data_IF_652787812386
#
_entry.id   IF_652787812386
#
_cell.length_a   1.000
_cell.length_b   1.000
_cell.length_c   1.000
_cell.angle_alpha   90.00
_cell.angle_beta   90.00
_cell.angle_gamma   90.00
#
_symmetry.space_group_name_H-M   'P 1'
#
loop_
_entity.id
_entity.type
_entity.pdbx_description
1 polymer ?
#
# COMPACT_ATOMS: atom_id res chain seq x y z
N UNK A 1 1.10 2.05 3.65
CA UNK A 1 2.21 2.64 3.80
C UNK A 1 2.72 3.40 5.61
N UNK A 2 1.67 4.35 5.91
CA UNK A 2 2.14 4.50 7.34
C UNK A 2 2.17 3.77 8.03
N UNK A 3 1.28 2.97 8.32
CA UNK A 3 1.41 1.66 9.61
C UNK A 3 2.30 0.62 9.04
N UNK A 4 2.62 0.29 7.99
CA UNK A 4 3.96 -0.34 7.88
C UNK A 4 5.14 0.03 7.61
N UNK A 5 5.14 1.02 7.75
CA UNK A 5 6.73 1.34 7.81
C UNK A 5 6.87 2.80 9.51
N UNK A 6 5.55 2.69 10.18
CA UNK A 6 5.94 3.24 11.73
C UNK A 6 5.89 1.66 12.77
N UNK A 7 5.23 0.96 12.53
CA UNK A 7 5.79 -0.38 13.15
C UNK A 7 6.97 -1.40 12.34
N UNK A 8 6.95 -0.94 11.36
CA UNK A 8 8.77 -2.11 11.04
C UNK A 8 9.47 -1.15 11.23
N UNK A 9 9.84 0.43 11.36
CA UNK A 9 10.73 1.03 11.95
C UNK A 9 10.84 0.80 13.84
N UNK A 10 9.67 0.62 14.57
CA UNK A 10 9.72 0.53 15.68
C UNK A 10 9.97 -1.02 16.26
N UNK A 11 10.09 -1.48 15.19
CA UNK A 11 10.39 -3.54 15.94
C UNK A 11 11.74 -3.47 14.99
N UNK A 12 12.34 -2.64 14.53
CA UNK A 12 13.61 -2.99 14.05
C UNK A 12 14.38 -1.91 14.92
N UNK A 13 13.78 -0.77 15.79
CA UNK A 13 14.32 -0.05 17.11
C UNK A 13 14.55 -0.93 18.08
N UNK A 14 13.43 -2.34 18.33
CA UNK A 14 13.44 -2.90 19.73
C UNK A 14 14.32 -4.33 19.27
N UNK A 15 14.69 -4.42 17.92
CA UNK A 15 15.73 -5.61 17.71
C UNK A 15 14.58 -7.06 17.55
N UNK A 16 13.12 -6.52 17.43
CA UNK A 16 12.39 -7.78 17.35
C UNK A 16 12.40 -8.43 15.88
N UNK A 17 12.24 -9.71 15.88
CA UNK A 17 11.57 -10.70 14.76
C UNK A 17 10.43 -10.82 14.58
N UNK A 18 9.43 -9.76 13.56
CA UNK A 18 8.34 -10.15 13.98
C UNK A 18 8.16 -11.39 12.62
N UNK A 19 6.83 -12.28 13.63
CA UNK A 19 6.57 -13.35 12.63
C UNK A 19 6.38 -12.99 11.17
N UNK A 20 5.96 -14.14 10.23
CA UNK A 20 5.67 -13.73 9.17
C UNK A 20 4.33 -13.48 8.64
N UNK A 21 3.54 -13.82 9.64
CA UNK A 21 2.09 -12.92 9.40
C UNK A 21 1.94 -11.64 9.98
N UNK A 22 2.63 -11.47 10.83
CA UNK A 22 2.81 -10.19 12.04
C UNK A 22 3.61 -8.96 10.60
N UNK A 23 4.14 -9.23 9.54
CA UNK A 23 5.12 -8.72 9.03
C UNK A 23 4.39 -8.33 7.70
N UNK A 24 3.45 -9.33 7.07
CA UNK A 24 2.97 -9.59 6.17
C UNK A 24 1.60 -8.70 6.38
N UNK A 25 1.21 -9.05 7.16
CA UNK A 25 -0.68 -8.73 7.62
C UNK A 25 -0.68 -7.35 7.76
N UNK A 26 0.35 -6.42 7.87
CA UNK A 26 0.44 -4.63 7.50
C UNK A 26 0.54 -4.76 6.06
N UNK A 27 1.07 -5.07 4.99
CA UNK A 27 0.76 -4.92 3.98
C UNK A 27 -1.05 -4.98 3.48
N UNK A 28 -1.02 -6.08 3.90
CA UNK A 28 -2.67 -6.34 3.79
C UNK A 28 -3.85 -5.15 4.70
N UNK A 29 -3.43 -4.95 5.50
CA UNK A 29 -4.27 -3.70 6.02
C UNK A 29 -4.03 -2.47 5.03
N UNK A 30 -2.51 -2.28 5.05
CA UNK A 30 -2.51 -0.84 3.56
C UNK A 30 -3.34 -1.40 2.44
N UNK A 31 -3.57 -2.42 1.78
CA UNK A 31 -4.34 -2.85 0.96
C UNK A 31 -5.43 -2.58 0.99
N UNK A 32 -6.08 -3.10 2.22
CA UNK A 32 -7.73 -2.99 2.34
C UNK A 32 -8.04 -1.39 2.86
N UNK A 33 -7.05 -0.65 3.26
CA UNK A 33 -7.41 0.90 3.73
C UNK A 33 -7.05 1.53 2.05
N UNK A 34 -6.13 1.33 1.24
CA UNK A 34 -6.83 1.49 0.13
C UNK A 34 -8.12 0.91 -0.77
N UNK A 35 -7.89 0.46 -0.90
CA UNK A 35 -8.91 -0.05 -1.49
C UNK A 35 -10.48 0.61 -1.35
N UNK A 36 -10.48 0.62 0.28
CA UNK A 36 -11.63 1.38 0.99
C UNK A 36 -11.64 3.11 0.25
N UNK A 37 -10.61 3.14 0.04
CA UNK A 37 -10.23 4.79 -0.94
C UNK A 37 -10.70 4.74 -1.70
N UNK A 38 -9.91 3.23 -2.87
CA UNK A 38 -10.57 3.31 -3.92
C UNK A 38 -12.19 3.30 -4.55
N UNK A 39 -12.79 2.46 -3.74
CA UNK A 39 -14.30 2.22 -3.96
C UNK A 39 -14.73 3.73 -3.87
N UNK A 40 -14.73 4.65 -2.57
CA UNK A 40 -14.90 5.61 -2.16
C UNK A 40 -14.82 6.37 -3.13
N UNK A 41 -13.72 6.77 -3.78
CA UNK A 41 -13.36 7.85 -4.92
C UNK A 41 -13.60 7.10 -6.44
N UNK A 42 -13.66 5.89 -6.72
CA UNK A 42 -13.99 5.21 -7.86
C UNK A 42 -15.84 5.99 -7.89
N UNK A 43 -16.72 5.41 -6.84
CA UNK A 43 -17.87 5.61 -7.24
C UNK A 43 -18.44 7.82 -7.31
N UNK A 44 -17.28 8.38 -7.00
CA UNK A 44 -16.99 10.07 -7.22
C UNK A 44 -16.41 9.99 -8.92
N UNK A 45 -15.46 9.26 -9.40
CA UNK A 45 -15.32 9.36 -10.39
C UNK A 45 -16.23 8.38 -11.96
N UNK A 46 -16.81 7.99 -10.96
CA UNK A 46 -18.07 7.23 -12.29
C UNK A 46 -18.98 8.35 -12.01
N UNK A 47 -19.64 8.62 -11.36
CA UNK A 47 -20.76 9.86 -11.09
C UNK A 47 -20.00 10.91 -12.02
N UNK A 48 -19.16 11.51 -11.67
CA UNK A 48 -18.74 12.60 -12.61
C UNK A 48 -18.85 12.10 -14.04
N UNK A 49 -18.11 10.78 -14.58
CA UNK A 49 -18.35 10.13 -15.74
C UNK A 49 -19.62 10.17 -16.16
N UNK A 50 -20.57 9.73 -15.90
CA UNK A 50 -21.78 9.72 -16.78
C UNK A 50 -22.31 10.96 -16.33
N UNK A 51 -22.24 11.93 -15.57
CA UNK A 51 -22.98 12.67 -15.35
C UNK A 51 -22.23 14.34 -16.58
N UNK A 52 -21.12 14.39 -16.53
CA UNK A 52 -20.64 15.00 -18.05
C UNK A 52 -20.56 14.64 -19.04
N UNK A 53 -20.60 13.10 -19.13
CA UNK A 53 -20.28 12.46 -20.51
C UNK A 53 -19.55 12.26 -20.90
N UNK A 54 -18.45 12.25 -20.31
CA UNK A 54 -16.82 12.26 -20.58
C UNK A 54 -16.56 10.78 -21.69
N UNK A 55 -15.68 10.92 -22.54
CA UNK A 55 -15.37 9.55 -23.29
C UNK A 55 -14.72 8.71 -22.05
N UNK A 56 -14.50 7.56 -22.13
CA UNK A 56 -14.25 6.48 -22.12
C UNK A 56 -12.69 6.61 -21.77
N UNK A 57 -11.96 6.70 -22.66
CA UNK A 57 -10.62 7.42 -22.79
C UNK A 57 -10.27 8.36 -21.47
N UNK A 58 -11.09 8.78 -21.01
CA UNK A 58 -10.73 10.21 -19.96
C UNK A 58 -11.20 9.31 -18.78
N UNK A 59 -12.33 8.32 -18.31
CA UNK A 59 -12.21 7.31 -17.61
C UNK A 59 -11.21 6.43 -16.62
N UNK A 60 -10.59 5.46 -18.26
CA UNK A 60 -9.57 4.98 -17.79
C UNK A 60 -8.08 5.59 -17.70
N UNK A 61 -7.57 6.57 -18.45
CA UNK A 61 -6.79 7.79 -17.89
C UNK A 61 -7.24 8.07 -16.52
N UNK A 62 -7.97 8.36 -15.46
CA UNK A 62 -8.25 8.84 -14.46
C UNK A 62 -8.28 7.58 -13.60
N UNK A 63 -8.95 6.39 -13.95
CA UNK A 63 -8.34 5.48 -13.01
C UNK A 63 -7.20 4.64 -13.26
N UNK A 64 -5.93 4.97 -14.28
CA UNK A 64 -4.60 4.15 -13.92
C UNK A 64 -3.94 5.83 -13.19
N UNK A 65 -4.50 7.04 -13.24
CA UNK A 65 -4.11 7.77 -12.67
C UNK A 65 -4.12 7.54 -11.00
N UNK A 66 -5.61 7.65 -10.44
CA UNK A 66 -5.90 8.00 -9.25
C UNK A 66 -5.38 6.52 -8.48
N UNK A 67 -5.53 5.34 -9.23
CA UNK A 67 -6.14 3.46 -8.58
C UNK A 67 -4.75 3.16 -9.06
N UNK A 68 -4.36 2.81 -10.32
CA UNK A 68 -3.64 1.69 -10.38
C UNK A 68 -2.33 2.43 -10.29
N UNK A 69 -1.47 3.41 -10.79
CA UNK A 69 -0.30 4.23 -9.86
C UNK A 69 0.17 4.25 -8.79
N UNK A 70 -1.29 4.97 -8.16
CA UNK A 70 -0.65 5.01 -6.66
C UNK A 70 -0.90 2.88 -5.72
N UNK A 71 -1.83 2.43 -6.01
CA UNK A 71 -1.92 1.06 -5.67
C UNK A 71 -0.64 0.28 -5.71
N UNK A 72 -0.01 0.63 -6.79
CA UNK A 72 1.48 0.14 -7.43
C UNK A 72 2.22 0.14 -6.34
N UNK A 73 2.32 1.61 -6.03
CA UNK A 73 3.47 2.63 -4.82
C UNK A 73 3.46 2.04 -3.85
N UNK A 74 2.07 1.79 -2.99
CA UNK A 74 1.44 0.99 -1.50
C UNK A 74 1.71 0.16 -1.35
N UNK A 75 1.56 -1.00 -2.45
CA UNK A 75 2.44 -2.49 -2.42
C UNK A 75 3.44 -2.38 -2.31
N UNK A 76 4.40 -2.01 -3.02
CA UNK A 76 5.56 -2.34 -3.53
C UNK A 76 6.83 -1.41 -2.10
N UNK A 77 6.03 -0.59 -1.56
CA UNK A 77 6.60 0.42 -0.60
C UNK A 77 6.18 -0.73 1.09
N UNK A 78 5.07 -0.82 1.18
CA UNK A 78 4.42 -1.89 2.09
C UNK A 78 5.15 -2.84 1.69
N UNK A 79 5.17 -4.03 1.01
CA UNK A 79 6.60 -5.30 0.75
C UNK A 79 7.63 -4.84 1.33
N UNK A 80 8.44 -3.77 0.90
CA UNK A 80 9.87 -3.71 0.55
C UNK A 80 9.98 -3.23 2.70
N UNK A 81 9.08 -2.77 3.06
CA UNK A 81 9.35 -2.64 4.64
C UNK A 81 9.01 -3.86 5.70
N UNK A 82 7.96 -4.84 5.13
CA UNK A 82 7.71 -6.44 5.32
C UNK A 82 8.91 -6.54 5.39
N UNK A 83 9.36 -6.93 4.30
CA UNK A 83 11.36 -7.65 3.81
C UNK A 83 12.01 -7.36 4.73
N UNK A 84 12.22 -6.03 4.56
CA UNK A 84 13.34 -5.42 5.84
C UNK A 84 12.79 -5.85 7.24
N UNK A 85 12.19 -6.06 7.64
CA UNK A 85 11.99 -5.48 8.97
C UNK A 85 12.21 -7.40 9.43
N UNK A 86 12.48 -8.13 8.78
CA UNK A 86 12.58 -9.72 8.83
C UNK A 86 13.97 -10.23 8.45
N UNK A 87 14.61 -9.31 7.94
CA UNK A 87 16.07 -9.46 7.67
C UNK A 87 17.18 -9.15 8.81
N UNK A 88 18.30 -10.24 9.02
CA UNK A 88 18.81 -10.17 10.00
C UNK A 88 20.02 -9.43 9.47
N UNK A 89 20.53 -8.68 9.60
CA UNK A 89 22.58 -8.05 8.94
C UNK A 89 23.05 -9.22 9.31
N UNK A 90 23.68 -10.04 8.60
CA UNK A 90 24.57 -11.20 8.98
C UNK A 90 25.72 -10.42 9.46
N UNK A 91 26.02 -9.73 9.52
CA UNK A 91 27.51 -8.73 10.14
C UNK A 91 27.56 -8.52 11.67
N UNK A 92 26.44 -8.71 12.01
CA UNK A 92 26.40 -8.24 14.12
C UNK A 92 26.76 -9.86 14.75
N UNK A 93 27.21 -10.86 14.43
CA UNK A 93 27.40 -11.69 14.97
C UNK A 93 29.02 -12.02 14.65
N UNK A 94 30.09 -11.30 14.13
CA UNK A 94 31.23 -11.58 14.10
C UNK A 94 31.80 -10.92 15.33
#
# INVERSE_FOLDING_TARGET
MLLSRTLAKSRIARGERPSWAAAWGLVIVDFVLFLVYAVLMGMFIFSVQTTAQMPNGTLIFALTLFFFIPMQVVLILSALWASKSRWLDKDAVE
#
